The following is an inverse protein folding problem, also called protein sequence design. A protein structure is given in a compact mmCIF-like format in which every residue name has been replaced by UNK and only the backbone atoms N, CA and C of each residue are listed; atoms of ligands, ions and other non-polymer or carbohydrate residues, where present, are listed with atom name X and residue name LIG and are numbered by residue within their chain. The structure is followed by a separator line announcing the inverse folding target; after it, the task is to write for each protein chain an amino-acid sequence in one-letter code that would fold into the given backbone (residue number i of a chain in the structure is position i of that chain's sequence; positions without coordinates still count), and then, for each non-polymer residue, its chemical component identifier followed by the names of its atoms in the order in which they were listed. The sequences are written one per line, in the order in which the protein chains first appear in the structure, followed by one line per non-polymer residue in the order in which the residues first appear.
data_IF_741365414636
#
_entry.id   IF_741365414636
#
_cell.length_a   1.000
_cell.length_b   1.000
_cell.length_c   1.000
_cell.angle_alpha   90.00
_cell.angle_beta   90.00
_cell.angle_gamma   90.00
#
_symmetry.space_group_name_H-M   'P 1'
#
loop_
_entity.id
_entity.type
_entity.pdbx_description
1 polymer ?
#
# COMPACT_ATOMS: atom_id res chain seq x y z
N UNK A 1 -5.20 17.28 23.56
CA UNK A 1 -3.87 17.58 22.84
C UNK A 1 -2.86 17.20 23.81
N UNK A 2 -1.46 16.94 23.01
CA UNK A 2 -0.35 16.83 23.72
C UNK A 2 0.61 17.42 23.26
N UNK A 3 1.60 18.30 23.42
CA UNK A 3 2.03 19.10 23.22
C UNK A 3 3.75 18.98 24.04
N UNK A 4 4.69 18.88 22.97
CA UNK A 4 6.10 18.73 23.45
C UNK A 4 6.98 19.95 23.52
N UNK A 5 7.75 20.42 24.41
CA UNK A 5 8.72 21.61 24.05
C UNK A 5 9.43 21.64 23.04
N UNK A 6 9.59 20.50 22.15
CA UNK A 6 10.23 20.26 20.70
C UNK A 6 9.54 20.70 19.53
N UNK A 7 8.19 21.23 19.47
CA UNK A 7 7.08 21.21 18.57
C UNK A 7 6.05 20.54 18.69
N UNK A 8 6.42 18.85 18.64
CA UNK A 8 5.71 18.22 19.11
C UNK A 8 4.09 17.53 18.92
N UNK A 9 3.41 17.36 18.58
CA UNK A 9 2.11 17.42 19.50
C UNK A 9 1.39 15.80 18.58
N UNK A 10 0.53 15.84 19.34
CA UNK A 10 -0.11 14.42 19.12
C UNK A 10 -2.21 15.00 19.60
N UNK A 11 -2.67 14.80 18.97
CA UNK A 11 -4.40 15.27 18.95
C UNK A 11 -4.94 13.97 18.38
N UNK A 12 -5.56 13.13 19.55
CA UNK A 12 -6.21 11.82 19.43
C UNK A 12 -6.76 11.51 20.78
N UNK A 13 -7.31 9.86 20.71
CA UNK A 13 -7.63 9.49 21.42
C UNK A 13 -6.72 8.70 22.58
N UNK A 14 -7.32 8.51 23.70
CA UNK A 14 -6.46 7.41 24.91
C UNK A 14 -6.81 6.57 25.46
N UNK A 15 -6.28 5.47 25.90
CA UNK A 15 -6.76 4.24 26.60
C UNK A 15 -5.90 4.30 27.60
N UNK A 16 -6.03 4.46 28.93
CA UNK A 16 -5.25 3.84 30.36
C UNK A 16 -3.79 4.86 30.12
N UNK A 17 -3.98 6.29 29.77
CA UNK A 17 -2.69 6.62 29.75
C UNK A 17 -2.01 6.68 28.28
N UNK A 18 -2.73 5.73 27.32
CA UNK A 18 -1.22 5.25 25.98
C UNK A 18 -2.76 5.58 24.74
N UNK A 19 -1.77 6.37 24.00
CA UNK A 19 -2.50 6.67 22.51
C UNK A 19 -2.90 5.11 22.02
N UNK A 20 -4.29 5.18 21.19
CA UNK A 20 -5.34 4.55 21.27
C UNK A 20 -6.32 5.05 20.10
N UNK A 21 -7.01 3.99 19.29
CA UNK A 21 -7.70 4.21 18.39
C UNK A 21 -7.25 5.47 17.05
N UNK A 22 -8.24 6.44 17.04
CA UNK A 22 -7.53 7.43 16.09
C UNK A 22 -6.88 8.85 16.50
N UNK A 23 -6.12 8.78 15.42
CA UNK A 23 -5.49 10.52 16.00
C UNK A 23 -4.64 11.33 15.09
N UNK A 24 -3.84 11.86 15.55
CA UNK A 24 -2.91 12.57 14.45
C UNK A 24 -1.33 13.28 15.27
N UNK A 25 -0.20 12.82 14.70
CA UNK A 25 1.21 13.12 15.22
C UNK A 25 1.38 14.04 14.47
N UNK A 26 2.24 15.06 14.83
CA UNK A 26 2.93 15.77 14.41
C UNK A 26 4.40 15.87 15.12
N UNK A 27 5.20 15.43 14.05
CA UNK A 27 6.67 15.58 14.40
C UNK A 27 7.47 17.17 14.37
N UNK A 28 8.51 17.30 15.28
CA UNK A 28 9.01 18.76 15.53
C UNK A 28 9.70 19.01 13.83
N UNK A 29 10.10 17.68 13.37
CA UNK A 29 10.15 17.95 11.87
C UNK A 29 9.34 18.67 10.90
N UNK A 30 7.91 18.51 11.00
CA UNK A 30 7.16 18.77 10.49
C UNK A 30 6.50 17.19 9.71
N UNK A 31 6.94 16.26 9.97
CA UNK A 31 6.10 15.46 9.50
C UNK A 31 4.98 14.96 9.93
N UNK A 32 4.23 14.38 9.61
CA UNK A 32 2.41 13.70 9.84
C UNK A 32 2.26 12.85 9.26
N UNK A 33 1.56 11.82 11.23
CA UNK A 33 0.86 10.55 10.88
C UNK A 33 -0.72 11.04 11.16
N UNK A 34 -1.49 10.31 10.64
CA UNK A 34 -2.98 10.74 10.60
C UNK A 34 -3.50 8.99 10.40
N UNK A 35 -3.50 8.53 11.16
CA UNK A 35 -4.63 7.14 11.44
C UNK A 35 -4.61 6.75 12.85
N UNK A 36 -4.59 5.13 13.00
CA UNK A 36 -4.70 4.41 14.11
C UNK A 36 -2.93 3.99 15.13
N UNK A 37 -3.43 4.16 16.41
CA UNK A 37 -2.83 4.23 17.41
C UNK A 37 -2.82 2.56 18.11
N UNK A 38 -2.47 1.89 18.48
CA UNK A 38 -2.89 1.13 19.70
C UNK A 38 -1.38 1.10 20.53
N UNK A 39 -1.86 1.78 21.83
CA UNK A 39 -0.60 1.43 23.38
C UNK A 39 0.58 2.08 22.62
N UNK A 40 -0.04 3.31 22.38
CA UNK A 40 1.67 4.07 21.79
C UNK A 40 2.14 4.34 20.56
N UNK A 41 1.81 2.89 20.16
CA UNK A 41 2.39 2.28 18.54
C UNK A 41 1.31 3.36 17.25
N UNK A 42 1.79 3.38 16.14
CA UNK A 42 1.21 3.39 15.31
C UNK A 42 1.17 2.03 14.53
N UNK A 43 -0.31 1.51 14.59
CA UNK A 43 -1.30 0.40 14.26
C UNK A 43 -2.63 0.49 13.50
N UNK A 44 -2.88 0.08 12.84
CA UNK A 44 -4.10 -0.36 11.88
C UNK A 44 -3.31 0.26 10.65
N UNK A 45 -4.27 0.94 10.12
CA UNK A 45 -4.39 1.98 8.76
C UNK A 45 -4.28 3.10 8.95
N UNK A 46 -3.67 3.93 8.33
CA UNK A 46 -3.03 5.05 8.94
C UNK A 46 -2.39 6.15 7.33
N UNK A 47 -2.20 7.31 7.66
CA UNK A 47 -1.09 8.01 6.06
C UNK A 47 -0.48 9.25 6.97
N UNK A 48 1.07 8.51 6.70
CA UNK A 48 2.88 9.19 7.20
C UNK A 48 2.64 10.13 6.06
N UNK A 49 3.13 11.28 6.47
CA UNK A 49 3.55 12.63 5.10
C UNK A 49 5.05 12.75 5.76
N UNK A 50 5.96 12.81 5.32
CA UNK A 50 7.56 12.93 5.77
C UNK A 50 7.59 14.25 4.84
N UNK A 51 8.55 15.32 6.16
CA UNK A 51 8.35 16.84 5.99
C UNK A 51 8.98 16.69 4.39
N UNK A 52 10.19 15.61 3.87
CA UNK A 52 10.83 15.34 2.83
C UNK A 52 10.35 15.07 1.54
N UNK A 53 8.67 15.06 1.81
CA UNK A 53 7.59 14.95 0.64
C UNK A 53 7.27 13.60 0.46
N UNK A 54 8.29 12.80 0.64
CA UNK A 54 7.64 10.97 1.33
C UNK A 54 5.95 11.12 1.23
N UNK A 55 5.35 10.33 1.24
CA UNK A 55 4.02 9.82 1.99
C UNK A 55 3.85 8.41 2.04
N UNK A 56 3.39 7.87 2.76
CA UNK A 56 2.88 5.94 2.79
C UNK A 56 1.56 5.89 3.48
N UNK A 57 0.89 5.50 2.70
CA UNK A 57 -0.87 5.25 3.07
C UNK A 57 -1.00 3.50 3.04
N UNK A 58 -1.37 3.22 4.06
CA UNK A 58 -1.40 1.54 3.95
C UNK A 58 -1.53 0.96 5.22
N UNK A 59 -1.35 0.01 5.79
CA UNK A 59 -1.44 -0.70 6.90
C UNK A 59 0.24 -0.49 7.73
N UNK A 60 0.25 -0.98 9.29
CA UNK A 60 1.21 -0.13 9.94
C UNK A 60 0.94 -1.30 11.08
N UNK A 61 1.87 -1.78 11.98
CA UNK A 61 2.25 -2.52 12.93
C UNK A 61 3.80 -2.18 13.80
N UNK A 62 2.99 -2.02 14.58
CA UNK A 62 4.12 -1.66 16.03
C UNK A 62 5.15 -0.37 14.95
N UNK A 63 4.83 0.95 14.69
CA UNK A 63 5.38 1.32 14.42
C UNK A 63 6.09 1.35 13.07
N UNK A 64 5.69 0.21 12.26
CA UNK A 64 6.62 0.00 11.01
C UNK A 64 5.54 -0.57 9.86
N UNK A 65 6.36 -0.09 8.40
CA UNK A 65 5.08 -0.33 7.25
C UNK A 65 4.70 -1.80 7.19
N UNK A 66 3.23 -2.16 7.24
CA UNK A 66 3.29 -3.56 7.21
C UNK A 66 2.18 -3.64 6.09
N UNK A 67 1.49 -5.21 5.53
CA UNK A 67 0.36 -5.11 4.59
C UNK A 67 0.51 -4.63 3.63
N UNK A 68 -0.54 -4.41 3.06
CA UNK A 68 -0.77 -3.38 1.80
C UNK A 68 -0.41 -2.14 1.93
N UNK A 69 -0.24 -1.27 1.03
CA UNK A 69 0.40 0.03 1.18
C UNK A 69 0.76 0.30 0.10
N UNK A 70 1.23 1.80 0.18
CA UNK A 70 1.13 3.03 -1.05
C UNK A 70 2.06 3.82 -0.55
N UNK A 71 3.17 3.47 -0.96
CA UNK A 71 4.61 4.50 -0.80
C UNK A 71 4.68 5.39 -2.00
N UNK A 72 5.19 6.96 -2.55
CA UNK A 72 4.87 8.03 -2.57
C UNK A 72 6.56 8.78 -2.58
N UNK A 73 7.22 8.52 -3.46
CA UNK A 73 8.74 9.09 -3.18
C UNK A 73 8.23 10.71 -3.65
N UNK A 74 8.90 11.59 -3.03
CA UNK A 74 8.98 12.74 -3.82
C UNK A 74 9.52 13.03 -4.96
N UNK A 75 10.46 12.28 -5.97
CA UNK A 75 10.23 12.42 -7.44
C UNK A 75 9.24 11.84 -8.17
N UNK A 76 8.21 10.81 -7.50
CA UNK A 76 6.74 10.89 -8.13
C UNK A 76 6.88 9.44 -8.46
N UNK A 77 8.06 8.34 -7.79
CA UNK A 77 8.51 7.17 -7.41
C UNK A 77 7.20 6.90 -6.94
N UNK A 78 6.51 5.67 -7.19
CA UNK A 78 5.30 4.81 -6.86
C UNK A 78 5.33 4.10 -6.46
N UNK A 79 5.10 2.98 -5.01
CA UNK A 79 4.81 1.87 -4.82
C UNK A 79 3.60 1.37 -4.23
N UNK A 80 2.97 0.35 -5.05
CA UNK A 80 1.51 -0.30 -4.12
C UNK A 80 1.75 -1.89 -4.57
N UNK A 81 1.67 -2.10 -2.83
CA UNK A 81 2.45 -3.62 -2.94
C UNK A 81 2.03 -3.92 -1.49
N UNK A 82 2.43 -4.87 -0.79
CA UNK A 82 2.65 -5.61 0.08
C UNK A 82 3.84 -5.14 0.86
N UNK A 83 3.89 -5.08 2.31
CA UNK A 83 5.27 -4.74 3.01
C UNK A 83 5.31 -5.57 4.32
N UNK A 84 6.45 -5.55 4.96
CA UNK A 84 7.06 -6.59 5.84
C UNK A 84 8.01 -5.62 6.23
N UNK A 85 7.96 -5.15 7.42
CA UNK A 85 8.81 -4.60 8.57
C UNK A 85 9.14 -3.37 7.68
N UNK A 86 9.06 -2.27 6.99
CA UNK A 86 9.42 -1.20 6.05
C UNK A 86 9.87 -1.59 5.06
N UNK A 87 9.58 -3.03 4.78
CA UNK A 87 10.31 -3.91 3.26
C UNK A 87 9.05 -3.94 2.42
N UNK A 88 9.01 -3.54 0.95
CA UNK A 88 8.53 -4.32 0.02
C UNK A 88 8.59 -5.92 -0.01
N UNK A 89 7.50 -6.58 -0.10
CA UNK A 89 7.45 -7.59 0.21
C UNK A 89 6.12 -8.69 -0.65
N UNK A 90 6.31 -9.72 -0.48
CA UNK A 90 4.77 -10.34 -0.83
C UNK A 90 5.24 -11.25 -2.45
N UNK A 91 4.51 -12.14 -2.19
CA UNK A 91 4.70 -12.93 -3.67
C UNK A 91 3.76 -12.37 -4.39
N UNK A 92 2.69 -11.78 -3.91
CA UNK A 92 1.59 -11.22 -4.48
C UNK A 92 2.51 -10.05 -5.24
N UNK A 93 1.08 -10.01 -6.32
CA UNK A 93 1.62 -8.81 -7.70
C UNK A 93 1.60 -7.40 -6.97
N UNK A 94 3.05 -6.68 -6.63
CA UNK A 94 3.40 -5.40 -6.27
C UNK A 94 3.45 -4.71 -7.56
N UNK A 95 3.07 -3.26 -7.95
CA UNK A 95 3.13 -2.50 -8.84
C UNK A 95 5.07 -1.11 -8.17
N UNK A 96 5.38 -1.15 -9.04
CA UNK A 96 6.21 0.44 -9.08
C UNK A 96 6.06 1.13 -10.22
N UNK A 97 6.18 1.97 -10.17
CA UNK A 97 5.63 2.99 -11.51
C UNK A 97 6.89 4.07 -10.68
N UNK A 98 7.30 4.64 -12.17
CA UNK A 98 8.43 5.49 -12.57
C UNK A 98 7.38 6.77 -13.03
N UNK A 99 8.24 7.67 -12.75
CA UNK A 99 7.78 9.38 -13.14
C UNK A 99 7.76 8.94 -14.63
N UNK A 100 8.42 8.20 -15.24
CA UNK A 100 8.04 8.56 -17.20
C UNK A 100 7.54 7.30 -17.29
N UNK A 101 6.54 6.91 -16.99
CA UNK A 101 5.56 5.99 -17.17
C UNK A 101 5.76 4.70 -17.56
N UNK A 102 6.73 4.23 -16.91
CA UNK A 102 7.37 3.19 -17.03
C UNK A 102 6.83 2.30 -15.63
N UNK A 103 6.54 0.82 -15.27
CA UNK A 103 6.17 0.00 -14.43
C UNK A 103 6.78 -1.19 -14.36
N UNK A 104 6.73 -1.74 -13.01
CA UNK A 104 7.49 -2.88 -13.07
C UNK A 104 5.87 -3.18 -11.92
N UNK A 105 5.43 -4.89 -12.57
CA UNK A 105 4.63 -5.90 -11.50
C UNK A 105 4.77 -7.19 -11.69
N UNK A 106 5.40 -7.44 -10.26
CA UNK A 106 5.95 -8.67 -9.54
C UNK A 106 5.63 -8.57 -8.40
N UNK A 107 6.79 -9.67 -8.33
CA UNK A 107 6.95 -10.49 -6.63
C UNK A 107 8.21 -9.64 -6.42
N UNK A 108 8.11 -9.11 -4.86
CA UNK A 108 8.78 -8.56 -4.17
C UNK A 108 9.42 -9.49 -2.69
N UNK A 109 10.63 -9.34 -2.35
CA UNK A 109 11.38 -9.64 -1.33
C UNK A 109 12.38 -9.01 -1.10
N UNK A 110 12.51 -8.78 0.23
CA UNK A 110 13.31 -7.54 1.14
C UNK A 110 13.35 -6.45 0.42
N UNK A 111 12.66 -5.58 -0.12
CA UNK A 111 12.59 -4.59 -0.60
C UNK A 111 12.78 -4.75 -1.99
N UNK A 112 13.28 -5.58 -2.84
CA UNK A 112 13.56 -5.96 -4.24
C UNK A 112 12.82 -6.59 -5.06
N UNK A 113 12.62 -6.73 -6.73
CA UNK A 113 12.22 -7.09 -6.93
C UNK A 113 12.64 -8.76 -7.20
N UNK A 114 11.58 -10.02 -7.19
CA UNK A 114 12.57 -10.97 -7.19
C UNK A 114 11.50 -12.05 -7.59
N UNK A 115 11.64 -13.28 -8.24
CA UNK A 115 10.70 -14.18 -8.85
C UNK A 115 10.65 -13.75 -10.72
N UNK A 116 9.27 -14.06 -10.67
CA UNK A 116 8.64 -13.73 -12.10
C UNK A 116 7.74 -12.33 -12.23
N UNK A 117 8.05 -11.12 -13.30
CA UNK A 117 7.40 -9.71 -13.40
C UNK A 117 7.32 -9.34 -14.66
N UNK A 118 6.26 -8.40 -14.85
CA UNK A 118 6.00 -7.81 -16.13
C UNK A 118 6.85 -6.46 -15.81
N UNK A 119 7.56 -6.26 -17.06
CA UNK A 119 7.79 -4.61 -16.71
C UNK A 119 7.20 -4.23 -18.35
N UNK A 120 6.56 -3.33 -17.98
CA UNK A 120 5.96 -2.17 -19.12
C UNK A 120 6.97 -0.70 -19.29
N UNK A 121 7.39 -0.87 -20.60
CA UNK A 121 7.45 0.34 -21.33
C UNK A 121 6.88 1.68 -21.15
N UNK A 122 7.43 2.98 -21.05
CA UNK A 122 6.43 4.10 -21.21
C UNK A 122 5.47 4.46 -22.34
N UNK A 123 6.13 3.05 -23.31
CA UNK A 123 5.05 2.92 -24.71
C UNK A 123 4.25 2.04 -24.69
N UNK A 124 3.93 1.71 -23.22
CA UNK A 124 2.74 0.56 -22.58
C UNK A 124 3.42 -0.53 -23.16
N UNK A 125 4.68 -1.13 -24.02
CA UNK A 125 4.79 -2.17 -24.07
C UNK A 125 5.63 -3.03 -23.07
N UNK A 126 5.07 -4.42 -22.83
CA UNK A 126 4.86 -5.37 -21.92
C UNK A 126 6.19 -6.61 -21.91
N UNK A 127 7.30 -6.33 -21.10
CA UNK A 127 7.85 -8.05 -21.62
C UNK A 127 8.21 -8.65 -19.84
N UNK A 128 7.75 -10.13 -20.07
CA UNK A 128 8.03 -10.78 -18.75
C UNK A 128 9.21 -10.93 -18.58
N UNK A 129 10.10 -10.93 -17.27
CA UNK A 129 11.45 -11.50 -17.01
C UNK A 129 11.37 -12.54 -15.49
N UNK A 130 12.24 -12.64 -15.89
CA UNK A 130 12.57 -13.23 -13.94
C UNK A 130 13.98 -12.41 -13.55
N UNK A 131 13.54 -11.69 -12.22
CA UNK A 131 14.40 -10.97 -11.45
C UNK A 131 14.99 -11.51 -10.11
N UNK A 132 16.07 -11.41 -9.62
CA UNK A 132 16.55 -12.35 -8.38
C UNK A 132 17.34 -11.04 -7.72
N UNK A 133 17.02 -10.67 -6.21
CA UNK A 133 17.39 -9.65 -5.87
C UNK A 133 18.11 -8.16 -6.48
N UNK A 134 16.77 -7.63 -7.30
CA UNK A 134 16.50 -6.43 -7.78
C UNK A 134 17.18 -6.28 -9.15
N UNK A 135 17.66 -7.74 -9.57
CA UNK A 135 18.41 -7.52 -11.10
C UNK A 135 17.61 -8.24 -11.63
N UNK A 136 17.54 -7.86 -13.17
CA UNK A 136 16.80 -8.89 -14.44
C UNK A 136 17.75 -9.74 -14.63
N UNK A 137 17.44 -11.28 -14.30
CA UNK A 137 18.37 -12.17 -14.70
C UNK A 137 18.18 -12.25 -16.57
N UNK A 138 16.64 -12.54 -16.69
CA UNK A 138 16.49 -12.72 -17.95
C UNK A 138 14.82 -12.28 -18.28
N UNK A 139 14.97 -12.06 -20.07
CA UNK A 139 13.19 -11.98 -20.17
C UNK A 139 12.97 -13.31 -20.77
N UNK A 140 11.63 -13.74 -20.63
CA UNK A 140 10.76 -14.80 -20.75
C UNK A 140 10.13 -14.45 -22.09
N UNK A 141 10.47 -15.74 -23.10
CA UNK A 141 9.75 -15.60 -24.56
C UNK A 141 7.94 -15.84 -24.72
N UNK A 142 7.68 -15.91 -23.44
CA UNK A 142 6.34 -16.89 -23.19
C UNK A 142 6.26 -16.38 -21.59
N UNK A 143 4.84 -16.04 -20.80
CA UNK A 143 4.09 -16.04 -19.40
C UNK A 143 4.41 -17.33 -19.30
N UNK A 144 5.05 -17.30 -17.83
CA UNK A 144 5.03 -18.53 -16.78
C UNK A 144 3.45 -18.69 -16.40
N UNK A 145 3.13 -20.28 -16.62
CA UNK A 145 2.01 -20.63 -15.89
C UNK A 145 1.35 -20.06 -14.29
N UNK A 146 2.78 -19.58 -13.43
CA UNK A 146 2.13 -19.17 -12.23
C UNK A 146 1.84 -17.99 -12.55
N UNK A 147 2.37 -16.80 -13.15
CA UNK A 147 1.76 -15.56 -13.64
C UNK A 147 0.34 -16.01 -14.19
N UNK A 148 -0.01 -16.27 -15.22
CA UNK A 148 -1.45 -16.41 -15.65
C UNK A 148 -2.30 -17.18 -14.45
N UNK A 149 -2.22 -17.97 -13.41
CA UNK A 149 -2.44 -18.45 -12.54
C UNK A 149 -3.00 -17.06 -11.29
N UNK A 150 -1.84 -16.69 -10.66
CA UNK A 150 -1.97 -15.28 -10.32
C UNK A 150 -2.81 -14.21 -10.68
N UNK A 151 -2.90 -14.09 -12.27
CA UNK A 151 -3.81 -13.15 -12.79
C UNK A 151 -4.97 -13.33 -12.42
N UNK A 152 -5.07 -15.23 -12.92
CA UNK A 152 -6.72 -15.36 -13.02
C UNK A 152 -7.08 -15.64 -11.33
N UNK A 153 -6.36 -15.29 -10.37
CA UNK A 153 -7.04 -15.53 -8.88
C UNK A 153 -7.20 -14.17 -8.36
N UNK A 154 -6.20 -12.80 -8.75
CA UNK A 154 -6.68 -11.90 -8.79
C UNK A 154 -8.31 -11.12 -9.18
N UNK A 155 -8.49 -11.67 -10.68
CA UNK A 155 -9.68 -11.24 -11.07
C UNK A 155 -10.69 -12.16 -10.25
N UNK A 156 -10.71 -13.33 -9.70
CA UNK A 156 -11.51 -13.86 -8.85
C UNK A 156 -12.19 -13.43 -7.86
N UNK A 157 -10.81 -12.69 -7.27
CA UNK A 157 -11.19 -12.24 -5.56
C UNK A 157 -11.90 -11.03 -5.71
N UNK A 158 -11.27 -9.81 -7.07
CA UNK A 158 -11.92 -8.88 -7.26
C UNK A 158 -13.58 -8.99 -7.35
N UNK A 159 -13.88 -9.64 -8.25
CA UNK A 159 -14.64 -10.47 -8.97
C UNK A 159 -15.78 -10.69 -7.77
N UNK A 160 -15.09 -11.58 -6.67
CA UNK A 160 -15.91 -11.81 -4.99
C UNK A 160 -16.18 -10.63 -4.59
N UNK A 161 -15.40 -9.34 -4.57
CA UNK A 161 -15.31 -8.30 -3.57
C UNK A 161 -16.75 -7.14 -3.90
N UNK A 162 -16.53 -7.36 -5.25
CA UNK A 162 -17.70 -6.71 -5.71
C UNK A 162 -19.26 -7.09 -5.91
N UNK A 163 -19.32 -8.72 -5.79
CA UNK A 163 -20.36 -9.11 -5.37
C UNK A 163 -21.15 -8.98 -3.83
N UNK A 164 -19.43 -9.48 -3.40
CA UNK A 164 -20.82 -8.81 -1.80
C UNK A 164 -20.91 -7.67 -1.29
N UNK A 165 -20.09 -6.77 -2.44
CA UNK A 165 -20.49 -4.74 -2.11
C UNK A 165 -21.81 -5.16 -2.50
N UNK A 166 -22.36 -5.11 -3.74
CA UNK A 166 -23.63 -5.32 -4.04
C UNK A 166 -24.48 -6.07 -2.91
N UNK A 167 -24.07 -7.70 -2.26
CA UNK A 167 -25.19 -8.02 -1.29
C UNK A 167 -25.16 -7.00 -0.06
N UNK A 168 -24.11 -6.25 0.05
CA UNK A 168 -24.56 -5.16 1.22
C UNK A 168 -25.28 -3.83 1.33
N UNK A 169 -25.31 -3.54 -0.06
CA UNK A 169 -25.97 -2.45 -0.09
C UNK A 169 -27.72 -2.66 0.77
N UNK A 170 -27.83 -1.56 1.44
CA UNK A 170 -29.15 -1.65 2.29
C UNK A 170 -30.44 -1.22 1.00
N UNK A 171 -31.40 -2.20 1.35
CA UNK A 171 -32.62 -1.81 0.19
C UNK A 171 -33.55 -0.24 0.64
N UNK A 172 -32.99 0.89 0.73
CA UNK A 172 -33.19 2.14 0.98
C UNK A 172 -33.64 3.18 -0.10
N UNK A 173 -33.80 2.46 -1.62
CA UNK A 173 -34.22 3.15 -2.09
C UNK A 173 -35.10 2.71 -3.29
N UNK A 174 -36.15 2.08 -2.76
CA UNK A 174 -37.25 1.73 -3.49
C UNK A 174 -38.76 2.29 -2.12
N UNK A 175 -38.85 3.38 -2.20
CA UNK A 175 -39.82 3.96 -1.49
C UNK A 175 -39.79 5.13 -2.44
N UNK A 176 -39.50 5.64 -3.71
CA UNK A 176 -39.40 6.74 -4.39
C UNK A 176 -40.59 6.19 -5.52
N UNK A 177 -41.50 5.78 -5.77
CA UNK A 177 -42.20 5.49 -7.33
C UNK A 177 -43.53 5.22 -6.90
N UNK A 178 -44.53 6.39 -6.08
CA UNK A 178 -45.79 6.57 -5.98
C UNK A 178 -45.96 7.65 -5.89
N UNK A 179 -46.22 8.41 -7.25
CA UNK A 179 -47.37 9.66 -7.13
C UNK A 179 -48.08 9.22 -9.34
#
# INVERSE_FOLDING_TARGET
MEQWPDGAKYEGQYLAGKKSGKGIFTWADGSVYEGEFRGNDIEGFGVYRWADGRQYEGQWLRNRMHGQGRFRWADGRVYEGQYRHDQKHGKARGTFFWPDGRRYVGSWQQGKQHGCGVYITAAAEQRVGEWEEGRRIRWLKEQPQELQQQQQELQQQEQQQQQQQQQQEPASQQQESTA
#
